data_IF_461281774165
#
_entry.id   IF_461281774165
#
_cell.length_a   1.000
_cell.length_b   1.000
_cell.length_c   1.000
_cell.angle_alpha   90.00
_cell.angle_beta   90.00
_cell.angle_gamma   90.00
#
_symmetry.space_group_name_H-M   'P 1'
#
loop_
_entity.id
_entity.type
_entity.pdbx_description
1 polymer ?
#
# COMPACT_ATOMS: atom_id res chain seq x y z
N UNK A 1 -31.36 -23.33 -20.01
CA UNK A 1 -29.76 -22.52 -20.38
C UNK A 1 -29.49 -22.46 -18.84
N UNK A 2 -28.36 -22.86 -18.32
CA UNK A 2 -27.92 -23.19 -16.85
C UNK A 2 -27.11 -21.57 -16.20
N UNK A 3 -27.44 -21.02 -15.43
CA UNK A 3 -27.23 -19.54 -14.78
C UNK A 3 -25.96 -19.73 -14.35
N UNK A 4 -25.38 -20.62 -13.86
CA UNK A 4 -23.85 -20.71 -13.47
C UNK A 4 -22.56 -20.44 -14.56
N UNK A 5 -22.79 -18.63 -14.70
CA UNK A 5 -21.71 -17.54 -15.31
C UNK A 5 -20.56 -18.53 -15.68
N UNK A 6 -20.37 -18.61 -16.60
CA UNK A 6 -19.16 -19.20 -17.20
C UNK A 6 -18.25 -17.39 -17.85
N UNK A 7 -17.77 -16.64 -17.13
CA UNK A 7 -17.12 -15.77 -17.26
C UNK A 7 -16.80 -15.29 -18.59
N UNK A 8 -16.70 -14.40 -19.58
CA UNK A 8 -16.17 -14.76 -20.57
C UNK A 8 -14.36 -14.44 -20.97
N UNK A 9 -13.37 -15.52 -21.47
CA UNK A 9 -12.01 -15.32 -21.45
C UNK A 9 -11.54 -14.55 -20.95
N UNK A 10 -12.37 -13.22 -22.04
CA UNK A 10 -11.42 -11.89 -21.60
C UNK A 10 -11.57 -11.19 -20.14
N UNK A 11 -12.78 -11.62 -19.33
CA UNK A 11 -13.03 -11.00 -18.10
C UNK A 11 -11.88 -11.75 -17.10
N UNK A 12 -12.03 -12.91 -17.07
CA UNK A 12 -10.77 -13.68 -16.89
C UNK A 12 -9.29 -12.93 -16.34
N UNK A 13 -9.20 -12.75 -18.04
CA UNK A 13 -7.96 -12.29 -18.09
C UNK A 13 -7.73 -10.74 -17.77
N UNK A 14 -8.60 -9.97 -17.59
CA UNK A 14 -8.96 -8.52 -17.36
C UNK A 14 -8.29 -8.96 -15.50
N UNK A 15 -9.35 -9.60 -14.95
CA UNK A 15 -9.04 -9.97 -13.94
C UNK A 15 -7.74 -10.11 -12.86
N UNK A 16 -7.24 -11.00 -13.18
CA UNK A 16 -6.01 -11.09 -13.75
C UNK A 16 -4.75 -10.18 -13.40
N UNK A 17 -5.07 -9.84 -14.71
CA UNK A 17 -4.11 -9.01 -14.99
C UNK A 17 -4.30 -7.57 -14.31
N UNK A 18 -6.02 -7.62 -13.39
CA UNK A 18 -6.14 -6.51 -11.97
C UNK A 18 -5.36 -7.27 -11.00
N UNK A 19 -5.42 -8.66 -10.79
CA UNK A 19 -4.57 -9.07 -9.46
C UNK A 19 -3.15 -9.06 -9.10
N UNK A 20 -2.63 -9.59 -10.48
CA UNK A 20 -1.47 -8.71 -10.87
C UNK A 20 -0.69 -7.75 -10.38
N UNK A 21 -1.58 -6.37 -10.67
CA UNK A 21 -1.30 -5.06 -10.41
C UNK A 21 -1.18 -4.77 -8.32
N UNK A 22 -2.54 -5.41 -8.47
CA UNK A 22 -2.41 -4.83 -7.02
C UNK A 22 -1.46 -5.67 -6.20
N UNK A 23 -0.99 -6.79 -6.65
CA UNK A 23 0.04 -7.70 -5.70
C UNK A 23 1.29 -6.88 -6.22
N UNK A 24 1.60 -6.17 -7.27
CA UNK A 24 3.12 -5.48 -7.11
C UNK A 24 3.27 -4.39 -6.36
N UNK A 25 2.01 -3.97 -6.31
CA UNK A 25 1.49 -2.68 -5.09
C UNK A 25 1.90 -3.09 -3.56
N UNK A 26 1.25 -3.97 -3.28
CA UNK A 26 1.68 -4.99 -2.14
C UNK A 26 2.87 -5.29 -1.97
N UNK A 27 3.40 -5.69 -2.65
CA UNK A 27 5.19 -5.94 -2.45
C UNK A 27 5.87 -5.13 -2.69
N UNK A 28 5.38 -3.93 -2.99
CA UNK A 28 6.25 -2.87 -2.97
C UNK A 28 5.95 -1.83 -1.59
N UNK A 29 5.09 -1.86 -1.37
CA UNK A 29 4.91 -1.06 0.36
C UNK A 29 5.26 -2.45 1.56
N UNK A 30 4.87 -3.52 1.21
CA UNK A 30 5.76 -4.50 2.29
C UNK A 30 7.20 -4.56 2.40
N UNK A 31 8.06 -4.04 1.32
CA UNK A 31 9.49 -3.59 1.24
C UNK A 31 9.67 -1.99 1.62
N UNK A 32 8.75 -1.51 1.52
CA UNK A 32 8.81 -0.14 2.15
C UNK A 32 8.87 0.23 3.39
N UNK A 33 7.83 -1.06 3.97
CA UNK A 33 7.44 -0.79 5.90
C UNK A 33 8.78 -1.88 6.12
N UNK A 34 9.07 -2.64 5.72
CA UNK A 34 9.97 -3.81 6.55
C UNK A 34 11.71 -2.80 6.62
N UNK A 35 11.72 -2.03 4.90
CA UNK A 35 13.15 -1.07 5.41
C UNK A 35 12.90 -0.22 6.71
N UNK A 36 11.49 0.86 6.69
CA UNK A 36 11.00 1.08 7.47
C UNK A 36 11.50 1.00 9.06
N UNK A 37 11.28 -0.13 9.24
CA UNK A 37 11.50 -0.95 10.77
C UNK A 37 12.85 -0.75 10.60
N UNK A 38 13.60 -1.50 9.91
CA UNK A 38 15.00 -1.31 10.20
C UNK A 38 15.34 0.42 10.58
N UNK A 39 15.33 0.99 10.04
CA UNK A 39 15.33 2.70 9.96
C UNK A 39 14.96 2.76 10.94
N UNK A 40 13.88 2.82 11.67
CA UNK A 40 13.04 2.96 12.99
C UNK A 40 14.46 2.51 14.12
N UNK A 41 14.61 0.96 14.10
CA UNK A 41 15.58 0.89 15.33
C UNK A 41 16.62 1.66 15.44
N UNK A 42 17.43 1.63 13.73
CA UNK A 42 18.52 1.72 13.80
C UNK A 42 18.46 3.79 14.51
N UNK A 43 17.59 4.62 13.79
CA UNK A 43 17.41 6.17 14.64
C UNK A 43 17.04 5.95 15.92
N UNK A 44 16.25 5.18 16.86
CA UNK A 44 16.10 5.39 17.78
C UNK A 44 17.35 4.88 18.69
N UNK A 45 18.63 3.90 18.18
CA UNK A 45 19.79 3.65 18.83
C UNK A 45 20.57 4.78 18.67
N UNK A 46 20.52 5.87 17.68
CA UNK A 46 21.51 6.49 17.47
C UNK A 46 20.64 8.32 18.18
N UNK A 47 19.19 7.89 18.75
CA UNK A 47 18.63 9.45 19.39
C UNK A 47 18.79 10.02 18.04
N UNK A 48 18.17 10.26 16.48
CA UNK A 48 18.03 10.96 16.01
C UNK A 48 16.47 10.62 15.73
N UNK A 49 15.80 11.25 16.94
CA UNK A 49 14.19 11.76 17.55
C UNK A 49 13.93 12.37 15.80
N UNK A 50 14.07 13.39 15.03
CA UNK A 50 12.87 13.87 14.73
C UNK A 50 13.20 12.93 13.06
N UNK A 51 14.20 12.74 12.34
CA UNK A 51 13.89 11.63 11.72
C UNK A 51 13.25 10.87 11.88
N UNK A 52 13.32 10.11 13.10
CA UNK A 52 12.05 8.78 13.49
C UNK A 52 11.07 9.51 13.58
N UNK A 53 10.42 10.44 13.86
CA UNK A 53 9.43 10.97 13.54
C UNK A 53 8.88 10.72 12.41
N UNK A 54 9.27 11.03 11.42
CA UNK A 54 9.46 11.54 9.69
C UNK A 54 8.91 9.75 9.62
N UNK A 55 9.75 8.88 9.36
CA UNK A 55 9.65 7.47 9.32
C UNK A 55 8.07 7.21 10.05
N UNK A 56 8.15 7.34 11.40
CA UNK A 56 6.77 6.48 11.59
C UNK A 56 5.18 7.36 11.86
N UNK A 57 6.07 9.07 11.17
CA UNK A 57 4.52 9.49 10.22
C UNK A 57 3.90 9.00 8.70
N UNK A 58 5.37 8.68 8.19
CA UNK A 58 4.84 8.19 6.95
C UNK A 58 4.67 6.52 6.92
N UNK A 59 5.06 5.86 7.75
CA UNK A 59 4.86 4.47 7.83
C UNK A 59 3.24 4.27 8.82
N UNK A 60 2.79 5.37 9.50
CA UNK A 60 1.34 5.52 10.02
C UNK A 60 1.66 4.63 11.27
N UNK A 61 0.36 4.38 11.94
CA UNK A 61 0.53 3.67 13.54
C UNK A 61 0.75 2.09 13.17
N UNK A 62 1.13 1.28 14.46
CA UNK A 62 1.17 -0.48 14.02
C UNK A 62 -1.00 -0.18 14.50
N UNK A 63 -1.18 -2.29 14.14
CA UNK A 63 -2.52 -2.41 15.04
C UNK A 63 -2.42 -1.87 16.32
N UNK A 64 -3.92 -1.49 17.10
CA UNK A 64 -3.72 -1.00 18.15
C UNK A 64 -2.75 0.08 18.69
N UNK A 65 -2.08 1.05 17.71
CA UNK A 65 -1.43 1.99 18.74
C UNK A 65 -2.03 3.51 17.85
N UNK A 66 -2.32 4.44 18.62
CA UNK A 66 -2.48 5.64 18.50
C UNK A 66 -1.37 5.90 17.40
N UNK A 67 -1.81 7.41 16.57
CA UNK A 67 -0.83 8.12 15.46
C UNK A 67 -0.22 8.92 16.01
N UNK A 68 0.88 8.95 16.02
CA UNK A 68 1.64 9.65 16.99
C UNK A 68 2.07 10.81 16.34
N UNK A 69 2.30 11.18 14.89
CA UNK A 69 1.83 12.02 13.85
C UNK A 69 0.98 11.92 12.80
N UNK A 70 0.67 11.94 11.83
CA UNK A 70 0.19 12.84 10.72
C UNK A 70 1.27 12.54 9.37
N UNK A 71 1.03 11.75 8.23
CA UNK A 71 1.66 11.69 6.85
C UNK A 71 1.92 13.11 6.68
N UNK A 72 3.18 13.48 6.10
CA UNK A 72 2.98 14.97 5.42
C UNK A 72 2.04 15.07 4.56
N UNK A 73 1.63 16.38 4.40
CA UNK A 73 0.44 17.29 3.47
C UNK A 73 0.25 16.15 1.96
N UNK A 74 -0.88 15.38 1.55
CA UNK A 74 -1.03 15.00 0.25
C UNK A 74 -0.41 13.44 0.50
N UNK A 75 -0.20 12.95 1.04
CA UNK A 75 -0.05 11.72 1.30
C UNK A 75 -0.49 10.67 2.56
N UNK A 76 -0.79 9.77 2.08
CA UNK A 76 -1.04 8.18 3.07
C UNK A 76 -0.21 7.67 3.31
N UNK A 77 -0.47 7.48 4.29
CA UNK A 77 0.70 6.32 5.48
C UNK A 77 0.97 4.88 4.49
N UNK A 78 2.09 4.51 5.01
CA UNK A 78 2.09 3.02 4.04
C UNK A 78 1.02 1.92 4.80
N UNK A 79 0.90 1.64 5.79
CA UNK A 79 0.17 1.19 6.98
C UNK A 79 -1.35 0.98 6.07
N UNK A 80 -1.58 2.46 5.99
CA UNK A 80 -3.31 2.72 5.29
C UNK A 80 -3.58 2.67 3.56
N UNK A 81 -2.32 2.44 3.24
CA UNK A 81 -2.47 2.23 1.83
C UNK A 81 -2.25 0.64 1.58
N UNK A 82 -1.36 -0.18 2.38
CA UNK A 82 -1.60 -1.44 2.57
C UNK A 82 -2.65 -1.84 3.18
N UNK A 83 -3.42 -1.14 3.59
CA UNK A 83 -4.99 -2.03 4.17
C UNK A 83 -6.13 -1.28 3.10
N UNK A 84 -5.77 -0.52 2.58
CA UNK A 84 -6.82 -0.34 0.97
C UNK A 84 -6.46 -1.14 -0.35
N UNK A 85 -5.09 -1.54 -0.06
CA UNK A 85 -4.73 -2.86 -1.14
C UNK A 85 -4.84 -4.27 -0.55
N UNK A 86 -5.11 -4.67 0.72
CA UNK A 86 -5.66 -5.67 0.98
C UNK A 86 -7.06 -5.91 0.65
N UNK A 87 -7.97 -4.74 1.40
CA UNK A 87 -8.73 -5.14 0.70
C UNK A 87 -9.17 -5.07 -0.95
N UNK A 88 -8.50 -4.25 -1.39
CA UNK A 88 -8.51 -4.53 -2.94
C UNK A 88 -8.40 -5.85 -3.30
N UNK A 89 -7.37 -6.43 -2.72
CA UNK A 89 -7.02 -8.19 -3.26
C UNK A 89 -8.19 -8.94 -2.73
N UNK A 90 -8.70 -8.47 -1.81
CA UNK A 90 -10.00 -9.52 -1.16
C UNK A 90 -11.46 -9.31 -2.42
N UNK A 91 -11.30 -7.92 -2.91
CA UNK A 91 -12.42 -7.52 -3.67
C UNK A 91 -11.93 -8.45 -4.90
N UNK A 92 -10.82 -8.44 -5.40
CA UNK A 92 -10.63 -8.96 -6.55
C UNK A 92 -10.38 -10.74 -7.00
N UNK A 93 -10.16 -11.00 -5.43
CA UNK A 93 -9.70 -12.80 -5.34
C UNK A 93 -11.23 -13.60 -4.96
N UNK A 94 -12.33 -12.56 -4.86
CA UNK A 94 -13.80 -13.06 -4.58
C UNK A 94 -14.18 -13.87 -5.71
N UNK A 95 -14.21 -14.79 -6.13
CA UNK A 95 -14.22 -15.21 -7.52
C UNK A 95 -15.77 -16.33 -8.39
N UNK A 96 -16.76 -15.73 -7.44
CA UNK A 96 -17.88 -15.83 -7.73
C UNK A 96 -18.72 -14.46 -8.10
N UNK A 97 -18.26 -13.36 -8.58
CA UNK A 97 -18.99 -11.97 -9.23
C UNK A 97 -17.93 -11.46 -9.78
N UNK A 98 -18.46 -10.84 -11.42
CA UNK A 98 -17.98 -10.45 -11.87
C UNK A 98 -17.68 -8.89 -11.43
N UNK A 99 -16.30 -8.32 -11.33
CA UNK A 99 -15.16 -7.17 -11.10
C UNK A 99 -16.51 -6.19 -10.97
N UNK A 100 -16.82 -5.18 -10.15
CA UNK A 100 -17.63 -4.45 -9.88
C UNK A 100 -16.41 -3.19 -10.55
N UNK A 101 -18.05 -2.13 -11.24
CA UNK A 101 -17.13 -1.09 -11.83
C UNK A 101 -15.90 -0.19 -10.72
N UNK A 102 -16.80 -0.35 -9.14
CA UNK A 102 -15.86 0.07 -8.06
C UNK A 102 -14.52 -0.62 -8.19
N UNK A 103 -14.31 -1.98 -8.58
CA UNK A 103 -13.28 -2.61 -8.46
C UNK A 103 -11.83 -1.98 -9.30
N UNK A 104 -12.66 -2.16 -10.52
CA UNK A 104 -12.02 -1.33 -11.62
C UNK A 104 -11.84 0.00 -11.67
N UNK A 105 -12.17 0.48 -10.94
CA UNK A 105 -12.00 2.37 -10.64
C UNK A 105 -10.97 2.40 -9.39
N UNK A 106 -11.01 1.37 -8.91
CA UNK A 106 -9.91 1.72 -7.30
C UNK A 106 -8.48 1.83 -7.84
N UNK A 107 -8.16 0.69 -8.90
CA UNK A 107 -6.63 0.97 -9.03
C UNK A 107 -6.27 2.32 -9.30
N UNK A 108 -6.71 3.06 -10.16
CA UNK A 108 -6.26 5.03 -10.74
C UNK A 108 -6.52 5.46 -9.51
N UNK A 109 -7.08 5.24 -8.67
CA UNK A 109 -7.81 6.08 -7.33
C UNK A 109 -6.30 5.86 -6.27
N UNK A 110 -5.63 4.58 -6.17
CA UNK A 110 -4.80 4.01 -4.72
C UNK A 110 -3.70 4.47 -5.84
N UNK A 111 -3.14 4.02 -6.49
CA UNK A 111 -1.73 3.75 -7.25
C UNK A 111 -1.05 5.22 -7.57
N UNK A 112 -1.59 6.23 -7.73
CA UNK A 112 -1.20 7.30 -7.57
C UNK A 112 -0.24 7.84 -5.79
N UNK A 113 -1.50 7.33 -5.38
CA UNK A 113 -1.37 8.11 -3.49
C UNK A 113 0.68 6.77 -2.80
N UNK A 114 0.09 5.82 -3.63
CA UNK A 114 1.35 4.71 -3.73
C UNK A 114 2.34 5.17 -4.16
N UNK A 115 2.39 5.47 -5.57
CA UNK A 115 3.49 5.94 -6.34
C UNK A 115 4.32 7.40 -5.54
N UNK A 116 3.55 8.50 -4.93
CA UNK A 116 3.74 9.66 -3.83
C UNK A 116 4.26 9.15 -2.72
N UNK A 117 3.97 8.19 -1.89
CA UNK A 117 4.17 8.12 -1.12
C UNK A 117 5.35 6.71 -0.70
N UNK A 118 5.66 6.35 -1.53
CA UNK A 118 7.11 5.49 -1.99
C UNK A 118 7.97 6.31 -2.47
N UNK A 119 7.56 7.54 -3.45
CA UNK A 119 8.63 8.70 -3.63
C UNK A 119 9.38 9.11 -2.89
N UNK A 120 8.45 9.77 -1.83
CA UNK A 120 8.60 10.32 -0.07
C UNK A 120 9.47 9.00 0.66
N UNK A 121 9.20 7.99 0.67
CA UNK A 121 9.85 7.08 1.73
C UNK A 121 11.45 7.04 0.83
N UNK A 122 12.10 6.78 -0.39
CA UNK A 122 12.61 7.19 -1.18
C UNK A 122 13.69 8.21 -0.74
N UNK A 123 12.82 9.33 -1.05
CA UNK A 123 13.70 10.25 -0.48
C UNK A 123 14.19 10.60 1.17
N UNK A 124 13.48 10.05 2.01
CA UNK A 124 13.41 10.17 3.37
C UNK A 124 14.58 8.89 3.47
N UNK A 125 14.78 7.94 2.88
CA UNK A 125 16.15 6.76 2.74
C UNK A 125 17.11 7.56 2.88
N UNK A 126 17.14 8.22 1.99
CA UNK A 126 18.44 9.06 1.69
C UNK A 126 19.08 9.91 3.06
N UNK A 127 18.18 10.68 3.18
CA UNK A 127 18.27 11.16 4.41
C UNK A 127 19.44 10.66 5.94
N UNK A 128 19.01 9.11 5.63
CA UNK A 128 19.95 7.93 6.26
C UNK A 128 21.76 8.67 6.53
N UNK A 129 22.19 9.36 5.76
CA UNK A 129 23.59 9.66 5.29
C UNK A 129 24.74 10.67 6.70
N UNK A 130 25.20 10.22 6.90
CA UNK A 130 25.48 10.95 7.72
C UNK A 130 25.68 12.62 8.05
#
# INVERSE_FOLDING_TARGET
>A
PDPRVALPPEAYARQLALARRVEALRESIAAALAEAEKLHVELAAKGASELDARVRALTGPDFGEAATAAPPAGLISLRALASSLANLATAVDGADAEPTPDTEGAIPKVEPAVQATLAAWATLKQQRSP
#
